data_IF_532414052052
#
_entry.id   IF_532414052052
#
_cell.length_a   1.000
_cell.length_b   1.000
_cell.length_c   1.000
_cell.angle_alpha   90.00
_cell.angle_beta   90.00
_cell.angle_gamma   90.00
#
_symmetry.space_group_name_H-M   'P 1'
#
loop_
_entity.id
_entity.type
_entity.pdbx_description
1 polymer ?
#
# COMPACT_ATOMS: atom_id res chain seq x y z
N UNK A 1 25.17 15.70 43.17
CA UNK A 1 24.21 15.36 42.51
C UNK A 1 24.16 14.58 41.30
N UNK A 2 25.04 13.51 41.85
CA UNK A 2 25.02 12.19 40.89
C UNK A 2 24.94 11.02 41.24
N UNK A 3 24.35 10.37 42.15
CA UNK A 3 24.16 8.68 42.51
C UNK A 3 22.52 8.25 42.05
N UNK A 4 21.69 9.30 41.80
CA UNK A 4 20.31 8.86 41.54
C UNK A 4 20.58 8.58 40.32
N UNK A 5 20.98 9.22 39.06
CA UNK A 5 20.86 8.78 37.91
C UNK A 5 21.70 7.10 37.40
N UNK A 6 22.82 6.71 38.02
CA UNK A 6 23.09 5.70 37.83
C UNK A 6 22.58 4.40 38.55
N UNK A 7 21.66 4.49 39.74
CA UNK A 7 20.63 3.05 40.18
C UNK A 7 19.77 2.79 39.18
N UNK A 8 19.34 3.67 38.57
CA UNK A 8 18.23 3.47 37.53
C UNK A 8 18.49 2.77 36.17
N UNK A 9 19.56 3.38 35.73
CA UNK A 9 20.21 2.37 34.63
C UNK A 9 20.57 1.28 35.07
N UNK A 10 21.28 1.30 36.08
CA UNK A 10 21.39 -0.86 36.48
C UNK A 10 20.81 -1.29 36.84
N UNK A 11 19.36 -0.97 37.38
CA UNK A 11 18.01 -1.70 37.52
C UNK A 11 17.61 -2.01 36.22
N UNK A 12 17.21 -1.19 35.25
CA UNK A 12 17.23 -1.40 34.01
C UNK A 12 18.17 -2.39 32.96
N UNK A 13 19.27 -2.17 33.13
CA UNK A 13 20.17 -3.69 32.53
C UNK A 13 19.84 -5.02 33.14
N UNK A 14 19.67 -4.88 34.39
CA UNK A 14 19.69 -6.19 35.20
C UNK A 14 18.01 -6.54 34.70
N UNK A 15 17.19 -5.58 34.78
CA UNK A 15 15.67 -6.27 33.97
C UNK A 15 15.72 -6.73 32.42
N UNK A 16 16.78 -5.80 31.58
CA UNK A 16 17.01 -6.22 30.24
C UNK A 16 17.49 -7.75 30.39
N UNK A 17 18.63 -8.01 31.09
CA UNK A 17 19.21 -9.09 31.08
C UNK A 17 18.70 -10.27 31.46
N UNK A 18 17.77 -10.22 32.45
CA UNK A 18 17.06 -11.40 33.23
C UNK A 18 15.57 -11.46 32.43
N UNK A 19 14.99 -11.05 31.55
CA UNK A 19 14.33 -11.10 30.39
C UNK A 19 14.67 -11.53 29.05
N UNK A 20 16.29 -11.48 28.62
CA UNK A 20 17.10 -12.13 27.70
C UNK A 20 17.25 -13.30 27.64
N UNK A 21 17.87 -13.76 29.24
CA UNK A 21 17.94 -14.92 29.87
C UNK A 21 16.92 -15.49 29.77
N UNK A 22 15.48 -15.44 29.94
CA UNK A 22 14.50 -15.92 30.15
C UNK A 22 13.99 -16.56 29.08
N UNK A 23 14.26 -15.26 28.24
CA UNK A 23 14.06 -15.85 26.18
C UNK A 23 14.61 -16.80 25.44
N UNK A 24 16.22 -16.27 26.29
CA UNK A 24 16.83 -18.09 25.63
C UNK A 24 16.93 -19.04 26.05
N UNK A 25 16.23 -19.06 27.25
CA UNK A 25 15.67 -20.65 27.92
C UNK A 25 14.29 -20.58 27.30
N UNK A 26 13.90 -20.44 27.15
CA UNK A 26 12.71 -20.22 25.97
C UNK A 26 12.60 -20.40 24.41
N UNK A 27 14.24 -20.36 23.88
CA UNK A 27 14.08 -19.79 22.87
C UNK A 27 13.47 -21.18 21.70
N UNK A 28 13.62 -22.19 22.03
CA UNK A 28 12.88 -23.36 21.29
C UNK A 28 11.29 -23.21 21.14
N UNK A 29 10.80 -22.66 22.46
CA UNK A 29 8.95 -22.66 22.19
C UNK A 29 8.68 -21.36 21.08
N UNK A 30 9.81 -20.36 21.11
CA UNK A 30 9.67 -19.42 20.07
C UNK A 30 10.01 -19.83 19.07
N UNK A 31 11.06 -20.33 18.62
CA UNK A 31 10.82 -21.08 17.39
C UNK A 31 10.25 -22.18 16.99
N UNK A 32 9.76 -23.00 17.86
CA UNK A 32 8.54 -23.93 17.12
C UNK A 32 7.53 -23.28 16.79
N UNK A 33 6.91 -22.13 17.71
CA UNK A 33 5.50 -21.48 17.81
C UNK A 33 5.95 -20.39 16.67
N UNK A 34 6.96 -20.20 15.85
CA UNK A 34 6.59 -19.26 15.02
C UNK A 34 7.51 -20.49 13.40
N UNK A 35 7.88 -21.49 14.02
CA UNK A 35 7.38 -22.68 12.88
C UNK A 35 6.91 -23.05 12.62
N UNK A 36 5.85 -23.47 13.54
CA UNK A 36 4.16 -23.72 13.27
C UNK A 36 3.17 -22.83 12.60
N UNK A 37 3.64 -21.13 12.87
CA UNK A 37 3.05 -20.19 12.36
C UNK A 37 3.47 -20.13 11.30
N UNK A 38 4.63 -20.31 10.76
CA UNK A 38 5.34 -20.17 9.19
C UNK A 38 4.75 -21.04 7.89
N UNK A 39 4.76 -22.73 9.01
CA UNK A 39 4.28 -23.50 8.76
C UNK A 39 2.44 -23.80 8.08
N UNK A 40 1.80 -23.18 8.96
CA UNK A 40 0.12 -22.93 8.93
C UNK A 40 -0.22 -21.63 7.61
N UNK A 41 1.10 -20.46 7.95
CA UNK A 41 1.10 -19.90 6.66
C UNK A 41 1.58 -20.12 5.25
N UNK A 42 2.61 -20.72 5.46
CA UNK A 42 2.64 -21.37 4.44
C UNK A 42 1.68 -22.58 3.78
N UNK A 43 1.13 -23.18 4.18
CA UNK A 43 0.35 -24.27 3.89
C UNK A 43 -0.86 -23.64 3.38
N UNK A 44 -1.74 -22.36 4.12
CA UNK A 44 -2.86 -21.84 3.41
C UNK A 44 -2.76 -21.10 2.78
N UNK A 45 -1.41 -20.49 2.50
CA UNK A 45 -1.20 -19.81 1.18
C UNK A 45 -0.33 -20.45 -0.12
N UNK A 46 -0.21 -21.47 -0.44
CA UNK A 46 0.78 -22.39 -1.17
C UNK A 46 -0.24 -22.69 -2.32
N UNK A 47 -1.87 -22.97 -1.85
CA UNK A 47 -2.65 -22.90 -2.80
C UNK A 47 -2.79 -22.05 -3.96
N UNK A 48 -3.10 -20.84 -3.56
CA UNK A 48 -3.60 -19.76 -4.16
C UNK A 48 -2.49 -19.14 -4.63
N UNK A 49 -1.07 -19.08 -4.24
CA UNK A 49 -0.11 -19.14 -4.80
C UNK A 49 0.24 -20.05 -6.57
N UNK A 50 -0.05 -21.23 -6.04
CA UNK A 50 0.00 -22.42 -6.97
C UNK A 50 -0.76 -21.82 -7.96
N UNK A 51 -2.31 -21.63 -7.56
CA UNK A 51 -3.53 -20.87 -8.41
C UNK A 51 -2.60 -19.52 -9.18
N UNK A 52 -2.25 -18.70 -8.50
CA UNK A 52 -1.57 -17.72 -9.41
C UNK A 52 -0.80 -18.22 -10.24
N UNK A 53 0.22 -18.82 -9.93
CA UNK A 53 1.29 -19.33 -10.87
C UNK A 53 0.49 -19.81 -12.10
N UNK A 54 -0.26 -20.73 -12.02
CA UNK A 54 -1.05 -21.46 -13.02
C UNK A 54 -1.76 -20.53 -14.28
N UNK A 55 -2.78 -19.18 -13.50
CA UNK A 55 -3.00 -18.55 -14.03
C UNK A 55 -2.10 -17.61 -14.87
N UNK A 56 -1.04 -17.01 -14.49
CA UNK A 56 0.06 -16.48 -15.34
C UNK A 56 0.68 -17.11 -16.46
N UNK A 57 0.88 -18.86 -16.36
CA UNK A 57 1.26 -19.20 -17.27
C UNK A 57 0.65 -19.83 -18.26
N UNK A 58 -1.17 -19.68 -17.82
CA UNK A 58 -1.94 -19.66 -18.91
C UNK A 58 -2.40 -18.20 -19.78
N UNK A 59 -1.54 -16.86 -19.57
CA UNK A 59 -1.57 -15.86 -19.97
C UNK A 59 -0.52 -15.95 -20.65
N UNK A 60 -0.90 -15.51 -22.10
CA UNK A 60 0.15 -15.23 -23.39
C UNK A 60 0.55 -13.65 -23.39
N UNK A 61 1.48 -13.60 -22.73
CA UNK A 61 2.48 -12.32 -22.13
C UNK A 61 3.02 -11.57 -23.60
N UNK A 62 2.47 -12.28 -25.13
CA UNK A 62 3.09 -11.68 -25.95
C UNK A 62 2.40 -11.11 -26.75
N UNK A 63 0.74 -10.91 -26.35
CA UNK A 63 0.06 -10.19 -26.92
C UNK A 63 0.73 -9.07 -26.83
N UNK A 64 0.27 -8.05 -28.01
CA UNK A 64 0.59 -6.70 -27.93
C UNK A 64 -0.09 -5.74 -26.89
N UNK A 65 -1.44 -6.18 -26.39
CA UNK A 65 -2.42 -5.65 -26.24
C UNK A 65 -1.93 -5.35 -24.40
N UNK A 66 -1.26 -7.08 -24.23
CA UNK A 66 -1.49 -6.53 -22.51
C UNK A 66 0.10 -6.26 -22.31
N UNK A 67 1.07 -5.91 -23.16
CA UNK A 67 2.37 -5.32 -23.25
C UNK A 67 2.52 -3.43 -23.06
N UNK A 68 1.15 -3.50 -23.93
CA UNK A 68 0.88 -1.64 -23.85
C UNK A 68 0.21 -1.54 -22.58
N UNK A 69 -0.64 -2.73 -21.63
CA UNK A 69 -1.15 -2.75 -20.27
C UNK A 69 -0.13 -2.40 -19.55
N UNK A 70 1.05 -3.32 -19.36
CA UNK A 70 2.02 -3.14 -18.73
C UNK A 70 2.73 -2.09 -18.64
N UNK A 71 2.92 -1.28 -19.75
CA UNK A 71 3.61 -0.60 -20.04
C UNK A 71 3.01 0.66 -19.36
N UNK A 72 1.21 0.98 -20.10
CA UNK A 72 0.26 1.85 -19.28
C UNK A 72 0.74 2.44 -17.53
N UNK A 73 1.01 0.95 -16.94
CA UNK A 73 1.51 1.01 -15.67
C UNK A 73 2.14 1.64 -14.85
N UNK A 74 3.62 1.15 -15.76
CA UNK A 74 4.83 1.49 -15.38
C UNK A 74 5.02 2.73 -15.36
N UNK A 75 4.43 3.63 -16.84
CA UNK A 75 4.58 4.99 -16.77
C UNK A 75 3.48 5.49 -15.67
N UNK A 76 2.23 5.17 -15.77
CA UNK A 76 1.46 5.46 -14.31
C UNK A 76 2.25 5.50 -13.24
N UNK A 77 2.69 4.52 -12.52
CA UNK A 77 3.97 4.74 -11.58
C UNK A 77 4.88 5.17 -11.78
N UNK A 78 5.29 5.58 -12.63
CA UNK A 78 6.47 6.80 -13.19
C UNK A 78 6.26 8.43 -13.02
N UNK A 79 5.12 8.45 -13.66
CA UNK A 79 4.22 10.03 -13.05
C UNK A 79 3.57 9.99 -11.74
N UNK A 80 3.14 9.28 -11.15
CA UNK A 80 3.13 8.89 -9.65
C UNK A 80 4.17 9.50 -8.85
N UNK A 81 5.15 8.96 -9.04
CA UNK A 81 6.70 9.12 -8.44
C UNK A 81 7.12 10.69 -8.90
N UNK A 82 7.61 11.23 -9.81
CA UNK A 82 7.46 12.14 -10.17
C UNK A 82 6.68 13.79 -9.70
N UNK A 83 4.97 13.10 -10.19
CA UNK A 83 4.18 14.19 -9.41
C UNK A 83 3.99 14.43 -8.07
N UNK A 84 5.01 13.47 -7.01
CA UNK A 84 5.13 13.65 -5.64
C UNK A 84 4.63 14.74 -4.60
N UNK A 85 5.21 15.72 -5.60
CA UNK A 85 5.67 17.19 -4.57
C UNK A 85 3.94 17.86 -5.20
N UNK A 86 3.57 17.49 -5.79
CA UNK A 86 2.28 18.37 -7.12
C UNK A 86 0.79 17.96 -5.59
N UNK A 87 0.47 18.35 -4.97
CA UNK A 87 -0.70 17.48 -4.47
C UNK A 87 -1.62 17.58 -4.73
N UNK A 88 -2.11 18.44 -5.76
CA UNK A 88 -3.62 19.01 -5.92
C UNK A 88 -3.54 17.69 -7.51
N UNK A 89 -2.17 17.36 -8.45
CA UNK A 89 -1.91 16.75 -9.44
C UNK A 89 -2.32 15.31 -8.81
N UNK A 90 -1.91 15.01 -7.55
CA UNK A 90 -1.59 13.41 -7.11
C UNK A 90 -2.85 13.63 -6.67
N UNK A 91 -4.35 13.98 -6.24
CA UNK A 91 -5.39 14.43 -5.57
C UNK A 91 -6.26 14.00 -6.97
N UNK A 92 -6.09 14.95 -8.25
CA UNK A 92 -6.61 14.41 -9.51
C UNK A 92 -5.92 13.03 -9.82
N UNK A 93 -5.17 12.77 -9.80
CA UNK A 93 -4.46 10.95 -10.23
C UNK A 93 -4.70 10.33 -9.45
N UNK A 94 -5.19 10.21 -8.11
CA UNK A 94 -6.21 9.54 -7.16
C UNK A 94 -7.17 9.29 -7.88
N UNK A 95 -8.06 10.44 -7.92
CA UNK A 95 -9.50 10.35 -8.19
C UNK A 95 -9.28 9.29 -10.06
N UNK A 96 -8.39 9.29 -11.00
CA UNK A 96 -8.88 8.92 -11.94
C UNK A 96 -8.24 7.29 -11.50
N UNK A 97 -7.57 7.18 -10.85
CA UNK A 97 -6.97 5.45 -10.61
C UNK A 97 -8.29 4.85 -9.78
N UNK A 98 -8.50 5.55 -8.77
CA UNK A 98 -9.75 5.16 -8.51
C UNK A 98 -11.42 4.67 -9.10
N UNK A 99 -11.55 5.71 -9.91
CA UNK A 99 -12.43 5.94 -11.35
C UNK A 99 -11.76 4.40 -12.01
N UNK A 100 -11.11 4.23 -12.62
CA UNK A 100 -9.99 3.00 -13.52
C UNK A 100 -10.65 1.82 -12.61
N UNK A 101 -10.38 1.25 -11.26
CA UNK A 101 -10.64 0.58 -10.25
C UNK A 101 -11.92 0.59 -10.41
N UNK A 102 -12.97 1.18 -10.33
CA UNK A 102 -14.24 1.18 -9.91
C UNK A 102 -15.10 0.71 -11.88
N UNK A 103 -14.17 0.77 -12.33
CA UNK A 103 -14.40 0.79 -14.33
C UNK A 103 -14.09 -0.70 -14.26
N UNK A 104 -13.67 -1.41 -13.79
CA UNK A 104 -12.92 -2.24 -13.98
C UNK A 104 -13.68 -3.79 -14.49
N UNK A 105 -15.03 -3.47 -13.64
CA UNK A 105 -16.24 -4.83 -14.03
C UNK A 105 -16.75 -4.65 -14.62
N UNK A 106 -16.92 -3.04 -15.73
CA UNK A 106 -17.51 -3.00 -16.68
C UNK A 106 -16.27 -3.02 -17.91
N UNK A 107 -15.47 -2.74 -17.66
CA UNK A 107 -14.35 -3.03 -18.59
C UNK A 107 -14.02 -4.63 -18.69
N UNK A 108 -14.29 -5.28 -17.96
CA UNK A 108 -14.50 -6.90 -18.29
C UNK A 108 -15.02 -7.53 -19.21
N UNK A 109 -16.14 -6.92 -18.67
CA UNK A 109 -18.22 -7.12 -19.82
C UNK A 109 -17.47 -6.62 -21.04
N UNK A 110 -17.32 -5.21 -21.04
CA UNK A 110 -17.11 -4.45 -22.68
C UNK A 110 -15.88 -5.86 -23.26
N UNK A 111 -14.82 -5.78 -23.07
CA UNK A 111 -13.60 -6.63 -23.40
C UNK A 111 -13.58 -7.79 -24.02
N UNK A 112 -14.66 -8.43 -22.67
CA UNK A 112 -15.13 -10.14 -22.90
C UNK A 112 -16.12 -10.10 -23.81
N UNK A 113 -16.98 -8.94 -24.02
CA UNK A 113 -17.69 -9.25 -25.68
C UNK A 113 -17.15 -9.16 -26.91
N UNK A 114 -15.83 -7.78 -27.08
CA UNK A 114 -14.91 -7.72 -28.04
C UNK A 114 -13.40 -8.46 -28.23
N UNK A 115 -13.37 -9.34 -27.44
CA UNK A 115 -12.06 -9.74 -27.16
C UNK A 115 -11.60 -10.04 -29.01
N UNK A 116 -12.00 -10.64 -29.37
CA UNK A 116 -12.14 -11.55 -30.77
C UNK A 116 -11.24 -10.37 -31.54
N UNK A 117 -11.60 -8.84 -31.45
CA UNK A 117 -11.20 -7.64 -32.23
C UNK A 117 -9.53 -7.23 -31.68
N UNK A 118 -9.14 -7.81 -30.79
CA UNK A 118 -7.75 -7.45 -30.04
C UNK A 118 -6.81 -8.62 -30.01
N UNK A 119 -7.74 -9.90 -29.17
CA UNK A 119 -6.99 -10.84 -28.38
C UNK A 119 -6.88 -12.18 -29.16
N UNK A 120 -6.07 -12.98 -28.89
CA UNK A 120 -6.27 -14.52 -30.06
C UNK A 120 -7.03 -15.42 -29.32
N UNK A 121 -7.32 -15.22 -27.51
CA UNK A 121 -8.19 -15.77 -26.72
C UNK A 121 -9.03 -14.62 -25.79
N UNK A 122 -10.00 -15.35 -25.21
CA UNK A 122 -11.02 -14.37 -24.21
C UNK A 122 -10.39 -14.94 -22.94
N UNK A 123 -9.80 -13.80 -22.51
CA UNK A 123 -9.16 -13.71 -21.04
C UNK A 123 -9.98 -13.44 -19.75
N UNK A 124 -11.33 -13.06 -20.06
CA UNK A 124 -12.13 -12.22 -19.59
C UNK A 124 -13.18 -13.26 -18.69
N UNK A 125 -13.15 -12.88 -17.35
CA UNK A 125 -14.21 -14.44 -17.41
C UNK A 125 -14.99 -13.29 -16.34
N UNK A 126 -16.47 -13.99 -15.92
CA UNK A 126 -17.38 -13.32 -15.10
C UNK A 126 -17.19 -13.21 -13.81
N UNK A 127 -16.17 -13.71 -13.48
CA UNK A 127 -15.47 -13.37 -11.80
C UNK A 127 -14.56 -12.48 -12.15
N UNK A 128 -14.34 -11.97 -13.23
CA UNK A 128 -13.60 -10.82 -12.96
C UNK A 128 -11.83 -10.82 -12.39
N UNK A 129 -11.38 -11.89 -12.88
CA UNK A 129 -10.14 -12.41 -12.03
C UNK A 129 -9.00 -12.09 -12.79
N UNK A 130 -9.07 -12.42 -13.96
CA UNK A 130 -8.30 -11.21 -15.07
C UNK A 130 -7.78 -9.82 -15.00
N UNK A 131 -9.34 -9.36 -15.11
CA UNK A 131 -8.84 -8.04 -14.70
C UNK A 131 -8.66 -7.64 -13.73
N UNK A 132 -9.50 -8.02 -12.35
CA UNK A 132 -8.77 -7.60 -11.53
C UNK A 132 -7.12 -8.22 -10.83
N UNK A 133 -6.27 -8.68 -11.75
CA UNK A 133 -4.97 -9.00 -11.74
C UNK A 133 -4.45 -7.93 -12.28
N UNK A 134 -4.76 -7.96 -13.51
CA UNK A 134 -3.98 -7.08 -14.54
C UNK A 134 -3.87 -5.69 -14.70
N UNK A 135 -4.98 -5.45 -14.42
CA UNK A 135 -5.86 -3.82 -14.26
C UNK A 135 -5.69 -3.46 -12.74
N UNK A 136 -6.74 -3.77 -12.09
CA UNK A 136 -7.35 -3.29 -10.47
C UNK A 136 -6.26 -3.58 -9.40
N UNK A 137 -5.17 -4.31 -9.52
CA UNK A 137 -3.99 -4.81 -8.73
C UNK A 137 -3.05 -3.75 -8.94
N UNK A 138 -2.33 -3.45 -10.10
CA UNK A 138 -1.27 -2.31 -9.87
C UNK A 138 -1.87 -1.58 -10.20
N UNK A 139 -3.15 -1.08 -10.31
CA UNK A 139 -3.71 0.31 -9.86
C UNK A 139 -4.08 0.30 -8.27
N UNK A 140 -4.73 -0.18 -7.70
CA UNK A 140 -4.52 0.05 -6.03
C UNK A 140 -3.14 -0.21 -5.85
N UNK A 141 -2.10 -0.21 -6.20
CA UNK A 141 -0.89 -0.77 -5.38
C UNK A 141 -0.41 1.30 -5.52
N UNK A 142 -0.31 1.27 -6.62
CA UNK A 142 -0.15 3.12 -7.18
C UNK A 142 -1.56 3.82 -6.44
N UNK A 143 -2.15 3.63 -5.93
CA UNK A 143 -3.35 4.52 -5.29
C UNK A 143 -2.88 4.31 -4.00
N UNK A 144 -2.68 3.44 -3.66
CA UNK A 144 -1.98 3.27 -1.83
C UNK A 144 -0.95 3.84 -1.47
N UNK A 145 0.55 3.96 -2.79
CA UNK A 145 1.29 4.71 -2.85
C UNK A 145 0.92 6.45 -2.91
N UNK A 146 0.01 6.81 -3.77
CA UNK A 146 -1.16 8.12 -3.65
C UNK A 146 -1.24 8.18 -2.16
N UNK A 147 -2.23 7.76 -1.91
CA UNK A 147 -2.63 7.54 -0.58
C UNK A 147 -2.06 8.03 0.10
N UNK A 148 -0.58 7.64 0.37
CA UNK A 148 0.25 7.28 1.60
C UNK A 148 0.73 8.72 1.36
N UNK A 149 1.49 9.15 0.22
CA UNK A 149 1.94 10.68 -0.04
C UNK A 149 0.89 11.46 0.52
N UNK A 150 -0.23 11.74 -0.37
CA UNK A 150 -1.41 12.66 0.23
C UNK A 150 -1.63 12.90 1.41
N UNK A 151 -2.36 11.67 2.40
CA UNK A 151 -2.37 11.61 3.39
C UNK A 151 -1.36 12.24 4.74
N UNK A 152 -0.25 11.75 4.22
CA UNK A 152 0.89 12.62 4.99
C UNK A 152 1.19 13.99 4.58
N UNK A 153 1.13 14.63 3.41
CA UNK A 153 1.14 15.99 2.77
C UNK A 153 -0.35 16.79 3.48
N UNK A 154 -1.63 16.31 3.11
CA UNK A 154 -2.60 16.80 4.23
C UNK A 154 -2.74 16.77 5.91
N UNK A 155 -2.09 16.12 6.54
CA UNK A 155 -1.87 16.36 7.86
C UNK A 155 -0.62 17.53 8.02
N UNK A 156 0.08 17.70 7.34
CA UNK A 156 1.38 18.80 7.38
C UNK A 156 0.29 19.87 6.99
N UNK A 157 -0.31 20.03 5.75
CA UNK A 157 -1.11 21.32 5.51
C UNK A 157 -2.26 21.55 6.45
N UNK A 158 -3.00 20.81 7.17
CA UNK A 158 -3.95 20.73 8.19
C UNK A 158 -3.45 21.50 9.46
N UNK A 159 -1.98 20.53 10.18
CA UNK A 159 -1.75 21.44 11.08
C UNK A 159 -0.92 23.10 10.52
N UNK A 160 -0.52 22.82 9.31
CA UNK A 160 -0.17 24.38 9.07
C UNK A 160 -1.17 25.46 9.11
N UNK A 161 -2.62 24.67 8.65
CA UNK A 161 -3.41 25.69 8.79
C UNK A 161 -4.41 26.02 9.81
N UNK A 162 -4.22 25.03 10.87
CA UNK A 162 -4.59 25.23 12.47
C UNK A 162 -3.85 26.07 12.90
N UNK A 163 -2.83 26.09 12.59
CA UNK A 163 -1.46 27.09 13.31
C UNK A 163 -1.65 28.24 12.47
N UNK A 164 -2.02 28.93 11.46
CA UNK A 164 -1.97 30.09 11.01
C UNK A 164 -4.02 30.62 11.07
N UNK A 165 -4.76 29.63 11.50
CA UNK A 165 -5.88 29.94 11.88
C UNK A 165 -6.02 30.46 13.41
N UNK A 166 -5.05 30.14 14.21
CA UNK A 166 -4.83 30.25 15.87
C UNK A 166 -4.03 31.71 16.01
N UNK A 167 -3.25 32.09 14.92
CA UNK A 167 -2.42 33.37 14.63
C UNK A 167 -2.95 34.16 14.05
N UNK A 168 -4.14 34.23 13.56
CA UNK A 168 -4.80 34.90 12.88
C UNK A 168 -5.99 35.39 14.08
N UNK A 169 -6.60 34.52 14.75
CA UNK A 169 -7.54 34.78 15.63
C UNK A 169 -6.78 35.90 17.08
N UNK A 170 -5.75 34.95 17.55
CA UNK A 170 -4.68 36.15 18.48
C UNK A 170 -4.56 37.25 17.89
N UNK A 171 -4.53 37.54 16.49
CA UNK A 171 -4.32 38.76 16.29
C UNK A 171 -5.55 39.80 16.14
N UNK A 172 -6.62 39.53 15.85
CA UNK A 172 -8.07 40.00 16.09
C UNK A 172 -8.66 40.40 17.03
N UNK A 173 -7.89 39.55 18.27
CA UNK A 173 -7.97 39.82 19.58
C UNK A 173 -7.06 40.39 20.30
N UNK A 174 -6.26 40.64 20.04
CA UNK A 174 -5.27 41.95 20.46
C UNK A 174 -5.72 43.28 19.92
N UNK A 175 -6.10 43.47 18.38
CA UNK A 175 -7.10 44.44 17.86
C UNK A 175 -7.99 45.01 18.41
N UNK A 176 -8.99 44.39 19.04
CA UNK A 176 -9.92 44.56 20.15
C UNK A 176 -10.17 45.20 21.67
N UNK A 177 -8.57 44.93 22.00
CA UNK A 177 -8.61 45.44 23.56
C UNK A 177 -7.39 46.76 23.43
N UNK A 178 -7.13 47.50 22.01
CA UNK A 178 -6.64 48.77 22.09
C UNK A 178 -8.01 50.10 21.43
#
# INVERSE_FOLDING_TARGET
MGDAAAGGASVVGRAVEEVRSALNEHADVVAELFGRVSTELRSGFAPAVDSFIGFFHAVDWKEPWLISILTFHAILLLVTIISRRNVNFQLVLSALTFSGVFLAERLNTFLGQNWKSFSGQNYFDPQGLFISVIWSGPLLLITILILVNTLVTLCMLMVRWKRAELRHRARQARNKQD
#
